data_IF_741911688378
#
_entry.id   IF_741911688378
#
_cell.length_a   1.000
_cell.length_b   1.000
_cell.length_c   1.000
_cell.angle_alpha   90.00
_cell.angle_beta   90.00
_cell.angle_gamma   90.00
#
_symmetry.space_group_name_H-M   'P 1'
#
loop_
_entity.id
_entity.type
_entity.pdbx_description
1 polymer ?
#
# COMPACT_ATOMS: atom_id res chain seq x y z
N UNK A 1 -1.11 15.04 19.23
CA UNK A 1 -2.14 14.87 17.78
C UNK A 1 -2.11 13.56 17.12
N UNK A 2 -0.87 13.25 16.90
CA UNK A 2 -0.21 11.75 16.42
C UNK A 2 -0.90 10.44 17.14
N UNK A 3 -0.38 10.56 18.34
CA UNK A 3 -0.53 9.75 19.01
C UNK A 3 -2.04 9.21 19.23
N UNK A 4 -3.12 10.71 19.52
CA UNK A 4 -4.10 10.30 19.49
C UNK A 4 -5.31 10.13 18.16
N UNK A 5 -4.81 10.17 17.09
CA UNK A 5 -5.30 10.07 15.98
C UNK A 5 -4.71 8.94 15.46
N UNK A 6 -3.67 7.74 15.94
CA UNK A 6 -2.63 6.71 15.88
C UNK A 6 -3.88 5.67 16.76
N UNK A 7 -4.87 6.01 18.41
CA UNK A 7 -4.82 5.29 19.00
C UNK A 7 -6.23 5.05 18.79
N UNK A 8 -6.73 6.14 18.22
CA UNK A 8 -8.07 6.08 17.67
C UNK A 8 -8.43 4.64 16.68
N UNK A 9 -7.77 5.26 15.52
CA UNK A 9 -6.99 4.37 14.43
C UNK A 9 -7.10 2.77 15.34
N UNK A 10 -6.43 2.53 16.02
CA UNK A 10 -6.19 1.04 16.55
C UNK A 10 -6.84 0.64 17.16
N UNK A 11 -8.09 1.44 18.51
CA UNK A 11 -9.19 0.97 18.78
C UNK A 11 -10.40 1.21 17.76
N UNK A 12 -10.26 1.60 16.77
CA UNK A 12 -11.64 1.56 15.69
C UNK A 12 -11.48 0.46 14.84
N UNK A 13 -10.09 0.12 14.88
CA UNK A 13 -9.50 -1.46 14.12
C UNK A 13 -10.30 -2.00 14.41
N UNK A 14 -9.72 -2.62 15.29
CA UNK A 14 -10.17 -3.49 16.35
C UNK A 14 -11.31 -3.85 17.07
N UNK A 15 -12.55 -2.89 17.07
CA UNK A 15 -14.01 -2.75 17.11
C UNK A 15 -14.47 -3.13 15.98
N UNK A 16 -13.76 -2.86 14.71
CA UNK A 16 -14.14 -2.88 13.30
C UNK A 16 -13.95 -4.27 12.85
N UNK A 17 -13.14 -4.75 12.81
CA UNK A 17 -12.43 -5.80 11.94
C UNK A 17 -12.77 -6.81 13.32
N UNK A 18 -12.82 -6.69 14.13
CA UNK A 18 -13.35 -8.28 15.29
C UNK A 18 -14.49 -8.15 15.44
N UNK A 19 -15.83 -7.16 14.57
CA UNK A 19 -17.23 -7.16 14.88
C UNK A 19 -16.97 -7.91 13.47
N UNK A 20 -16.85 -7.65 12.28
CA UNK A 20 -16.53 -7.97 10.75
C UNK A 20 -15.66 -9.66 11.08
N UNK A 21 -15.06 -9.58 11.68
CA UNK A 21 -14.02 -11.04 11.66
C UNK A 21 -15.25 -12.21 12.47
N UNK A 22 -16.64 -11.82 13.34
CA UNK A 22 -17.26 -12.77 13.48
C UNK A 22 -18.61 -12.49 12.43
N UNK A 23 -18.85 -12.00 11.51
CA UNK A 23 -19.67 -12.41 10.68
C UNK A 23 -18.95 -13.39 8.98
N UNK A 24 -17.68 -13.25 9.38
CA UNK A 24 -17.33 -13.98 8.39
C UNK A 24 -17.82 -15.46 8.00
N UNK A 25 -18.17 -16.01 7.06
CA UNK A 25 -18.22 -16.88 6.02
C UNK A 25 -18.16 -17.93 5.54
N UNK A 26 -17.36 -19.08 6.58
CA UNK A 26 -16.43 -20.04 5.50
C UNK A 26 -16.81 -20.50 4.10
N UNK A 27 -18.02 -20.32 4.08
CA UNK A 27 -19.14 -20.94 2.73
C UNK A 27 -18.02 -19.17 1.77
N UNK A 28 -18.78 -18.07 1.90
CA UNK A 28 -17.89 -17.14 1.18
C UNK A 28 -16.33 -16.86 1.20
N UNK A 29 -15.91 -17.25 2.36
CA UNK A 29 -14.30 -16.99 2.46
C UNK A 29 -13.64 -18.04 1.14
N UNK A 30 -13.84 -19.16 1.23
CA UNK A 30 -13.73 -20.38 0.62
C UNK A 30 -13.81 -20.59 -0.80
N UNK A 31 -15.04 -19.52 -0.89
CA UNK A 31 -15.69 -19.30 -1.88
C UNK A 31 -16.72 -20.52 -2.82
N UNK A 32 -17.25 -21.54 -1.81
CA UNK A 32 -17.48 -22.40 -2.48
C UNK A 32 -18.37 -22.68 -3.38
N UNK A 33 -19.21 -21.77 -3.53
CA UNK A 33 -20.08 -21.40 -4.67
C UNK A 33 -19.85 -21.48 -6.15
N UNK A 34 -18.95 -21.08 -6.16
CA UNK A 34 -18.24 -20.92 -7.19
C UNK A 34 -17.71 -22.92 -7.62
N UNK A 35 -17.95 -23.71 -9.15
CA UNK A 35 -17.75 -24.96 -8.76
C UNK A 35 -16.49 -24.94 -9.57
N UNK A 36 -15.75 -24.14 -10.41
CA UNK A 36 -14.53 -24.30 -11.31
C UNK A 36 -14.07 -22.40 -10.97
N UNK A 37 -13.71 -22.27 -9.82
CA UNK A 37 -13.01 -20.89 -9.30
C UNK A 37 -11.48 -21.43 -9.64
N UNK A 38 -10.85 -20.66 -10.61
CA UNK A 38 -9.76 -20.73 -10.76
C UNK A 38 -8.87 -19.09 -10.55
N UNK A 39 -7.98 -19.13 -9.52
CA UNK A 39 -7.36 -17.37 -8.78
C UNK A 39 -6.05 -17.22 -9.58
N UNK A 40 -5.15 -18.33 -9.96
CA UNK A 40 -4.02 -18.83 -10.36
C UNK A 40 -3.87 -17.48 -11.36
N UNK A 41 -4.27 -17.41 -12.38
CA UNK A 41 -4.22 -16.25 -14.16
C UNK A 41 -4.63 -15.09 -13.45
N UNK A 42 -5.13 -14.92 -12.53
CA UNK A 42 -4.96 -12.74 -11.68
C UNK A 42 -4.18 -13.06 -10.72
N UNK A 43 -2.56 -13.85 -10.30
CA UNK A 43 -1.62 -13.58 -9.07
C UNK A 43 -0.78 -12.69 -9.52
N UNK A 44 -0.46 -12.37 -11.30
CA UNK A 44 -0.03 -11.20 -12.18
C UNK A 44 -0.53 -9.67 -11.64
N UNK A 45 -1.69 -10.07 -11.61
CA UNK A 45 -1.80 -8.64 -11.81
C UNK A 45 -1.80 -7.68 -10.49
N UNK A 46 -1.67 -8.72 -9.33
CA UNK A 46 -1.73 -8.35 -8.14
C UNK A 46 -0.56 -7.70 -7.64
N UNK A 47 0.83 -7.78 -7.84
CA UNK A 47 2.03 -7.73 -7.95
C UNK A 47 2.08 -6.40 -7.69
N UNK A 48 2.34 -5.31 -8.33
CA UNK A 48 2.64 -4.16 -8.27
C UNK A 48 1.18 -3.20 -6.90
N UNK A 49 -0.08 -3.98 -6.63
CA UNK A 49 -0.47 -3.83 -5.52
C UNK A 49 -0.14 -3.78 -4.55
N UNK A 50 0.47 -5.54 -4.52
CA UNK A 50 1.67 -5.76 -2.85
C UNK A 50 1.96 -4.96 -2.60
N UNK A 51 2.98 -4.74 -4.09
CA UNK A 51 4.78 -3.93 -4.05
C UNK A 51 4.68 -2.42 -3.28
N UNK A 52 3.32 -2.15 -3.74
CA UNK A 52 2.69 -0.64 -3.16
C UNK A 52 2.36 -0.98 -1.48
N UNK A 53 1.78 -1.85 -1.38
CA UNK A 53 1.36 -1.96 -0.09
C UNK A 53 2.45 -2.16 1.26
N UNK A 54 3.19 -2.92 0.77
CA UNK A 54 4.57 -2.96 1.26
C UNK A 54 6.06 -1.96 1.41
N UNK A 55 5.43 -0.62 0.98
CA UNK A 55 6.14 0.70 0.54
C UNK A 55 6.70 1.69 1.74
N UNK A 56 7.97 0.96 2.53
CA UNK A 56 8.31 1.36 3.59
C UNK A 56 9.94 1.89 3.30
N UNK A 57 10.42 1.61 1.89
CA UNK A 57 12.20 1.36 1.71
C UNK A 57 12.21 3.16 1.26
N UNK A 58 11.57 4.22 1.03
CA UNK A 58 12.07 5.82 1.70
C UNK A 58 12.34 5.64 2.78
N UNK A 59 11.78 5.33 3.69
CA UNK A 59 11.98 5.52 5.25
C UNK A 59 13.44 4.66 5.89
N UNK A 60 13.67 4.07 4.85
CA UNK A 60 15.30 2.92 4.97
C UNK A 60 16.52 3.96 6.09
N UNK A 61 16.67 5.35 5.27
CA UNK A 61 17.73 6.62 5.19
C UNK A 61 17.33 7.12 6.84
N UNK A 62 15.72 7.32 6.76
CA UNK A 62 15.58 8.11 8.25
C UNK A 62 15.77 7.04 9.64
N UNK A 63 15.48 5.77 9.15
CA UNK A 63 15.86 4.61 10.13
C UNK A 63 17.08 4.42 10.83
N UNK A 64 18.33 4.20 9.16
CA UNK A 64 19.67 4.45 9.68
C UNK A 64 20.06 5.79 10.52
N UNK A 65 19.44 6.93 10.11
CA UNK A 65 19.78 8.13 10.94
C UNK A 65 19.40 7.82 12.19
N UNK A 66 18.47 7.57 12.69
CA UNK A 66 17.40 7.57 14.08
C UNK A 66 18.16 6.51 15.17
N UNK A 67 18.46 5.32 14.36
CA UNK A 67 19.02 4.06 15.13
C UNK A 67 20.77 4.20 14.97
N UNK A 68 21.52 5.42 14.86
CA UNK A 68 22.92 5.25 14.89
C UNK A 68 23.42 4.46 13.90
N UNK A 69 22.49 3.95 12.82
CA UNK A 69 23.11 2.90 11.62
C UNK A 69 23.88 1.67 12.39
N UNK A 70 22.81 1.20 13.46
CA UNK A 70 22.84 -0.08 13.76
C UNK A 70 22.13 -1.26 12.90
N UNK A 71 23.00 -1.66 11.99
CA UNK A 71 21.89 -3.10 11.39
C UNK A 71 20.90 -3.69 12.02
N UNK A 72 21.49 -4.12 13.12
CA UNK A 72 20.98 -5.20 13.86
C UNK A 72 19.46 -4.81 14.49
N UNK A 73 19.07 -3.75 14.75
CA UNK A 73 17.99 -3.20 15.61
C UNK A 73 17.31 -2.77 14.41
N UNK A 74 17.91 -1.85 13.32
CA UNK A 74 16.99 -1.92 11.86
C UNK A 74 16.49 -2.73 11.44
N UNK A 75 16.97 -4.01 11.46
CA UNK A 75 16.56 -5.00 10.53
C UNK A 75 15.51 -5.57 11.47
N UNK A 76 15.52 -5.65 12.73
CA UNK A 76 14.40 -5.88 13.40
C UNK A 76 13.37 -5.66 13.80
N UNK A 77 13.50 -3.40 13.27
CA UNK A 77 12.53 -2.24 13.08
C UNK A 77 11.59 -2.83 12.07
N UNK A 78 12.19 -3.35 10.43
CA UNK A 78 11.63 -3.43 9.42
C UNK A 78 11.01 -5.06 9.47
N UNK A 79 11.53 -6.15 9.95
CA UNK A 79 10.90 -7.04 10.44
C UNK A 79 10.03 -7.62 10.56
N UNK A 80 9.74 -6.92 11.81
CA UNK A 80 8.52 -6.63 12.71
C UNK A 80 7.52 -5.67 12.27
N UNK A 81 7.38 -4.48 12.01
CA UNK A 81 6.88 -3.62 10.98
C UNK A 81 6.20 -4.55 9.75
N UNK A 82 7.06 -5.13 8.96
CA UNK A 82 6.48 -5.46 8.14
C UNK A 82 5.36 -6.59 8.58
N UNK A 83 5.66 -7.70 9.50
CA UNK A 83 4.87 -8.66 9.88
C UNK A 83 3.64 -8.15 10.70
N UNK A 84 3.63 -6.99 11.35
CA UNK A 84 2.87 -6.88 11.59
C UNK A 84 1.63 -6.10 10.59
N UNK A 85 2.23 -5.34 9.60
CA UNK A 85 2.08 -5.12 8.05
C UNK A 85 0.99 -6.46 7.75
N UNK A 86 1.66 -7.25 7.01
CA UNK A 86 1.51 -8.68 6.82
C UNK A 86 -0.31 -8.67 8.04
N UNK A 87 0.06 -8.88 9.10
CA UNK A 87 -1.19 -9.55 9.75
C UNK A 87 -2.25 -8.61 9.87
N UNK A 88 -1.79 -7.47 9.78
CA UNK A 88 -3.23 -6.27 9.40
C UNK A 88 -3.82 -6.60 7.86
N UNK A 89 -2.87 -7.28 7.24
CA UNK A 89 -3.65 -7.05 5.48
C UNK A 89 -4.04 -8.32 5.76
N UNK A 90 -3.65 -9.82 5.92
CA UNK A 90 -4.42 -10.52 6.24
C UNK A 90 -5.94 -10.67 7.13
N UNK A 91 -5.75 -9.75 7.91
CA UNK A 91 -7.04 -9.58 8.78
C UNK A 91 -8.02 -8.55 7.78
N UNK A 92 -7.21 -7.88 7.28
CA UNK A 92 -8.49 -7.29 6.00
C UNK A 92 -8.85 -8.11 5.01
N UNK A 93 -8.11 -8.85 4.46
CA UNK A 93 -8.64 -9.52 3.62
C UNK A 93 -9.61 -10.79 3.93
N UNK A 94 -9.28 -11.61 5.37
CA UNK A 94 -10.22 -12.55 5.90
C UNK A 94 -11.70 -11.65 5.99
N UNK A 95 -11.49 -10.26 6.56
CA UNK A 95 -12.85 -9.46 6.80
C UNK A 95 -13.71 -9.34 5.45
N UNK A 96 -12.50 -8.95 4.13
CA UNK A 96 -13.41 -8.31 2.94
C UNK A 96 -14.32 -9.73 2.42
N UNK A 97 -13.10 -10.41 2.19
CA UNK A 97 -13.21 -11.90 1.25
C UNK A 97 -14.05 -12.84 2.27
N UNK A 98 -14.39 -12.70 3.01
CA UNK A 98 -15.20 -13.46 4.10
C UNK A 98 -16.78 -13.06 3.98
N UNK A 99 -16.79 -12.00 4.04
CA UNK A 99 -18.24 -11.37 4.22
C UNK A 99 -18.90 -10.96 2.44
N UNK A 100 -17.82 -10.20 1.80
CA UNK A 100 -18.42 -10.32 -0.10
C UNK A 100 -18.10 -11.49 -0.84
N UNK A 101 -19.29 -12.04 -1.33
CA UNK A 101 -19.19 -12.78 -2.46
C UNK A 101 -18.34 -12.49 -3.86
N UNK A 102 -17.33 -13.37 -4.28
CA UNK A 102 -16.83 -12.90 -5.58
C UNK A 102 -17.32 -12.34 -6.63
N UNK A 103 -18.89 -12.52 -6.98
CA UNK A 103 -19.42 -11.95 -8.05
C UNK A 103 -19.83 -10.52 -7.77
N UNK A 104 -19.84 -10.11 -6.26
CA UNK A 104 -20.00 -8.52 -5.91
C UNK A 104 -18.97 -7.57 -5.74
N UNK A 105 -17.54 -8.58 -6.11
CA UNK A 105 -16.06 -7.86 -6.62
C UNK A 105 -16.26 -6.86 -8.30
N UNK A 106 -16.99 -7.79 -9.02
CA UNK A 106 -17.59 -7.15 -10.31
C UNK A 106 -17.95 -5.43 -10.28
N UNK A 107 -18.80 -5.80 -9.68
CA UNK A 107 -19.57 -4.44 -9.14
C UNK A 107 -19.02 -3.50 -8.48
N UNK A 108 -17.66 -3.66 -7.23
CA UNK A 108 -16.97 -3.16 -6.56
C UNK A 108 -16.19 -2.03 -7.68
N UNK A 109 -15.29 -3.30 -8.51
CA UNK A 109 -14.54 -2.48 -9.76
C UNK A 109 -15.08 -1.50 -10.84
N UNK A 110 -16.27 -2.39 -11.35
CA UNK A 110 -17.24 -1.51 -12.19
C UNK A 110 -17.51 0.18 -11.53
N UNK A 111 -17.25 0.05 -10.23
CA UNK A 111 -17.55 1.91 -9.27
C UNK A 111 -16.22 1.91 -9.47
N UNK A 112 -15.53 1.63 -9.89
CA UNK A 112 -13.65 2.54 -9.88
C UNK A 112 -13.22 1.64 -9.14
N UNK A 113 -13.62 0.82 -8.35
CA UNK A 113 -12.24 0.20 -6.65
C UNK A 113 -11.73 1.31 -6.14
N UNK A 114 -12.60 2.18 -5.84
CA UNK A 114 -12.43 3.28 -4.47
C UNK A 114 -12.56 2.52 -3.15
N UNK A 115 -11.65 3.16 -2.06
CA UNK A 115 -11.77 2.63 -1.00
C UNK A 115 -13.38 2.35 0.06
N UNK A 116 -14.31 3.82 -0.75
CA UNK A 116 -15.23 4.11 -0.11
C UNK A 116 -16.15 3.36 -0.70
N UNK A 117 -16.14 2.72 -2.16
CA UNK A 117 -17.37 2.06 -2.79
C UNK A 117 -16.87 0.31 -1.58
N UNK A 118 -15.86 0.06 -1.26
CA UNK A 118 -15.71 -1.06 -0.72
C UNK A 118 -15.87 -1.87 0.65
N UNK A 119 -15.79 0.02 1.48
CA UNK A 119 -16.25 0.22 2.98
C UNK A 119 -17.87 0.38 2.91
N UNK A 120 -18.46 0.75 1.16
CA UNK A 120 -20.17 0.73 1.31
C UNK A 120 -20.66 -0.51 1.50
N UNK A 121 -20.29 -1.11 0.57
CA UNK A 121 -20.08 -2.85 0.20
C UNK A 121 -20.20 -3.89 1.43
N UNK A 122 -19.11 -3.51 2.00
CA UNK A 122 -18.99 -4.11 3.46
C UNK A 122 -20.24 -3.45 4.49
N UNK A 123 -20.42 -2.38 4.54
CA UNK A 123 -21.84 -1.74 5.30
C UNK A 123 -23.17 -2.44 4.64
N UNK A 124 -23.21 -2.74 3.57
CA UNK A 124 -24.34 -3.38 3.38
C UNK A 124 -24.39 -4.48 3.51
N UNK A 125 -23.47 -5.46 4.15
CA UNK A 125 -23.48 -6.77 3.90
C UNK A 125 -23.77 -7.22 5.85
N UNK A 126 -23.23 -5.74 6.61
CA UNK A 126 -23.53 -6.01 7.92
C UNK A 126 -24.66 -5.80 8.61
N UNK A 127 -25.87 -5.17 7.82
CA UNK A 127 -27.55 -5.00 8.48
C UNK A 127 -27.58 -4.01 9.76
N UNK A 128 -26.61 -3.50 10.23
CA UNK A 128 -25.77 -2.80 11.73
C UNK A 128 -24.92 -1.93 11.50
N UNK A 129 -26.09 -0.40 11.64
CA UNK A 129 -26.17 0.64 11.80
C UNK A 129 -24.73 1.25 12.73
N UNK A 130 -24.59 0.68 13.42
CA UNK A 130 -23.33 0.66 14.94
C UNK A 130 -21.90 0.92 14.07
N UNK A 131 -21.93 -0.94 13.11
CA UNK A 131 -20.90 -1.55 12.50
C UNK A 131 -20.66 -0.38 11.15
N UNK A 132 -22.04 0.38 10.62
CA UNK A 132 -21.30 0.65 9.74
C UNK A 132 -20.94 2.06 10.32
N UNK A 133 -21.24 2.86 11.30
CA UNK A 133 -20.46 4.39 11.51
C UNK A 133 -19.09 3.65 11.94
N UNK A 134 -19.04 2.94 12.23
CA UNK A 134 -17.54 2.76 13.11
C UNK A 134 -16.70 2.26 11.63
N UNK A 135 -17.17 2.08 10.77
CA UNK A 135 -16.34 1.18 9.75
C UNK A 135 -15.60 2.48 8.73
N UNK A 136 -16.67 3.29 8.13
CA UNK A 136 -16.28 4.39 8.46
C UNK A 136 -16.00 6.02 8.22
N UNK A 137 -15.93 5.42 10.43
CA UNK A 137 -15.10 6.62 10.83
C UNK A 137 -13.46 5.76 10.64
N UNK A 138 -13.24 4.34 10.91
CA UNK A 138 -12.24 3.99 11.06
C UNK A 138 -11.50 4.16 9.20
N UNK A 139 -12.29 4.12 8.61
CA UNK A 139 -11.65 4.32 7.24
C UNK A 139 -11.12 5.72 7.04
N UNK A 140 -12.61 6.21 7.06
CA UNK A 140 -11.62 8.18 7.05
C UNK A 140 -10.59 8.38 8.16
N UNK A 141 -10.58 7.83 9.31
CA UNK A 141 -9.26 8.16 10.03
C UNK A 141 -8.07 7.39 9.07
N UNK A 142 -8.30 6.11 8.73
CA UNK A 142 -6.94 5.68 8.51
C UNK A 142 -6.42 6.38 7.00
N UNK A 143 -7.47 6.33 6.46
CA UNK A 143 -6.97 7.47 4.92
C UNK A 143 -6.22 8.89 5.38
N UNK A 144 -6.95 9.79 6.37
CA UNK A 144 -6.58 10.63 6.60
C UNK A 144 -5.51 10.65 7.54
N UNK A 145 -4.60 10.19 8.48
CA UNK A 145 -3.72 9.73 8.71
C UNK A 145 -2.61 9.26 8.14
N UNK A 146 -3.04 8.22 6.79
CA UNK A 146 -1.83 7.78 5.51
C UNK A 146 -1.49 8.96 5.03
N UNK A 147 -2.89 10.15 4.56
CA UNK A 147 -2.65 11.05 3.98
C UNK A 147 -1.29 12.10 4.36
N UNK A 148 -1.73 12.23 5.80
CA UNK A 148 -1.02 13.14 6.31
C UNK A 148 0.58 12.38 6.57
N UNK A 149 1.29 11.38 7.14
CA UNK A 149 1.86 11.22 7.00
C UNK A 149 3.19 11.36 5.58
N UNK A 150 2.11 10.88 4.19
CA UNK A 150 3.15 10.81 2.85
C UNK A 150 3.04 12.57 2.60
N UNK A 151 1.92 13.44 2.62
CA UNK A 151 2.07 14.70 1.80
C UNK A 151 3.27 15.34 2.74
N UNK A 152 3.11 15.14 3.91
CA UNK A 152 4.32 15.92 5.06
C UNK A 152 5.51 15.65 4.40
N UNK A 153 6.37 14.33 4.13
CA UNK A 153 7.25 14.01 3.45
C UNK A 153 7.49 14.22 1.56
N UNK A 154 5.87 14.70 1.07
CA UNK A 154 6.01 15.11 -0.29
C UNK A 154 6.33 16.83 -0.08
N UNK A 155 5.71 17.23 0.73
CA UNK A 155 5.71 18.94 1.04
C UNK A 155 7.27 18.95 1.68
N UNK A 156 7.83 18.76 2.06
CA UNK A 156 9.78 18.51 2.79
C UNK A 156 10.49 18.34 1.57
N UNK A 157 10.02 17.75 0.79
CA UNK A 157 11.23 17.22 -0.62
C UNK A 157 10.84 18.27 -1.67
N UNK A 158 9.72 18.59 -1.62
CA UNK A 158 9.01 19.63 -2.77
C UNK A 158 10.03 20.82 -2.57
N UNK A 159 9.71 21.75 -0.81
CA UNK A 159 10.14 22.33 -0.71
C UNK A 159 11.97 22.29 -0.61
N UNK A 160 12.35 21.31 -0.34
CA UNK A 160 13.78 21.01 -0.40
C UNK A 160 14.23 20.97 -1.87
N UNK A 161 13.62 20.46 -2.91
CA UNK A 161 13.75 20.32 -4.26
C UNK A 161 13.67 21.80 -5.32
N UNK A 162 12.96 22.76 -4.91
CA UNK A 162 12.89 24.08 -5.52
C UNK A 162 13.35 24.82 -4.67
N UNK A 163 13.82 24.94 -3.71
CA UNK A 163 14.29 25.57 -2.46
C UNK A 163 13.17 26.73 -2.17
N UNK A 164 12.18 26.52 -1.57
CA UNK A 164 11.20 27.12 -0.95
C UNK A 164 11.35 27.23 0.30
N UNK A 165 11.33 28.70 0.73
CA UNK A 165 11.74 29.17 2.37
C UNK A 165 10.65 29.09 3.13
N UNK A 166 11.06 28.99 4.44
CA UNK A 166 9.67 28.70 5.32
C UNK A 166 8.62 29.82 5.46
N UNK A 167 8.82 31.24 5.15
CA UNK A 167 7.70 32.05 4.89
C UNK A 167 6.42 31.70 4.65
N UNK A 168 5.86 32.95 4.77
CA UNK A 168 4.35 32.22 4.85
C UNK A 168 4.28 32.10 3.11
N UNK A 169 4.43 32.43 2.01
CA UNK A 169 4.51 32.49 0.46
C UNK A 169 5.02 31.34 0.45
N UNK A 170 6.15 30.87 0.99
CA UNK A 170 7.48 29.69 0.67
C UNK A 170 6.47 28.27 0.85
N UNK A 171 6.02 28.66 2.12
CA UNK A 171 5.21 26.96 2.01
C UNK A 171 3.95 27.24 1.62
N UNK A 172 3.22 28.36 1.51
CA UNK A 172 2.04 28.53 0.30
C UNK A 172 2.14 27.81 -1.16
N UNK A 173 3.59 28.26 -1.68
CA UNK A 173 3.70 27.72 -3.02
C UNK A 173 4.13 25.92 -2.95
N UNK A 174 4.96 25.89 -1.41
CA UNK A 174 5.12 24.37 -1.27
C UNK A 174 3.63 23.68 -1.65
N UNK A 175 2.72 23.88 -0.89
CA UNK A 175 1.72 23.18 -0.61
C UNK A 175 0.47 23.39 -1.68
N UNK A 176 0.53 24.35 -2.74
CA UNK A 176 -0.08 24.28 -3.86
C UNK A 176 0.58 23.29 -4.44
N UNK A 177 2.10 23.21 -4.82
CA UNK A 177 2.54 21.85 -5.53
C UNK A 177 2.28 20.73 -5.03
N UNK A 178 2.14 20.62 -3.67
CA UNK A 178 1.69 19.21 -3.00
C UNK A 178 0.53 19.01 -3.09
N UNK A 179 -0.55 19.66 -3.35
CA UNK A 179 -1.48 19.49 -3.31
C UNK A 179 -2.67 19.66 -4.72
N UNK A 180 -2.17 20.75 -5.37
CA UNK A 180 -3.31 20.95 -6.22
C UNK A 180 -3.22 19.60 -7.42
N UNK A 181 -2.04 19.43 -7.93
CA UNK A 181 -1.85 18.12 -8.63
C UNK A 181 -2.45 17.03 -8.22
N UNK A 182 -2.49 16.50 -7.16
CA UNK A 182 -3.32 15.58 -6.58
C UNK A 182 -5.13 15.82 -6.63
N UNK A 183 -5.45 17.26 -6.30
CA UNK A 183 -6.83 17.17 -6.09
C UNK A 183 -7.59 18.03 -7.80
N UNK A 184 -6.50 18.07 -8.38
CA UNK A 184 -7.03 18.03 -10.53
C UNK A 184 -7.10 17.13 -10.51
N UNK A 185 -6.14 15.89 -10.89
CA UNK A 185 -6.53 14.38 -10.85
C UNK A 185 -7.41 13.85 -10.37
N UNK A 186 -7.86 14.23 -8.89
CA UNK A 186 -9.14 13.05 -8.20
C UNK A 186 -10.30 13.90 -8.98
N UNK A 187 -10.45 15.43 -9.62
CA UNK A 187 -11.19 15.99 -9.79
C UNK A 187 -11.84 15.77 -11.08
N UNK A 188 -10.52 15.40 -12.48
CA UNK A 188 -10.67 14.72 -13.54
C UNK A 188 -10.97 13.50 -13.87
N UNK A 189 -10.55 12.30 -12.81
CA UNK A 189 -10.75 11.10 -13.11
C UNK A 189 -11.15 10.71 -11.66
N UNK A 190 -12.59 10.59 -11.27
CA UNK A 190 -13.08 10.35 -9.96
C UNK A 190 -12.78 8.59 -9.60
N UNK A 191 -12.80 8.18 -11.00
CA UNK A 191 -12.03 6.54 -10.66
C UNK A 191 -10.93 6.20 -11.20
N UNK A 192 -10.52 7.36 -10.39
CA UNK A 192 -8.55 7.29 -10.94
C UNK A 192 -7.66 6.40 -10.03
N UNK A 193 -8.59 5.90 -8.89
CA UNK A 193 -7.78 5.29 -7.70
C UNK A 193 -6.71 4.04 -8.11
N UNK A 194 -7.52 3.04 -8.56
CA UNK A 194 -6.86 1.86 -8.81
C UNK A 194 -5.53 1.72 -10.23
N UNK A 195 -5.84 2.90 -11.00
CA UNK A 195 -4.40 3.68 -12.17
C UNK A 195 -3.44 3.82 -11.39
N UNK A 196 -4.14 5.41 -10.46
CA UNK A 196 -3.16 5.85 -9.48
C UNK A 196 -2.07 4.94 -8.62
N UNK A 197 -2.53 4.55 -8.16
CA UNK A 197 -1.95 2.87 -6.87
C UNK A 197 -1.09 1.60 -7.71
N UNK A 198 -1.53 1.52 -8.87
CA UNK A 198 -0.98 0.77 -9.84
C UNK A 198 0.44 1.48 -10.26
N UNK A 199 0.36 2.92 -11.15
CA UNK A 199 1.42 3.71 -11.21
C UNK A 199 2.46 4.01 -10.45
N UNK A 200 1.66 4.16 -8.95
CA UNK A 200 2.63 4.18 -7.77
C UNK A 200 3.44 2.84 -7.50
N UNK A 201 2.92 1.73 -7.86
CA UNK A 201 3.39 0.48 -7.58
C UNK A 201 4.81 0.16 -8.84
N UNK A 202 3.97 0.75 -9.61
CA UNK A 202 5.44 0.76 -11.33
C UNK A 202 6.44 1.96 -10.81
N UNK A 203 6.08 2.65 -9.91
CA UNK A 203 7.18 4.28 -9.62
C UNK A 203 8.20 3.11 -8.57
N UNK A 204 7.39 2.26 -7.63
CA UNK A 204 7.79 1.72 -6.48
C UNK A 204 9.42 0.18 -6.61
N UNK A 205 8.28 -0.32 -8.25
CA UNK A 205 9.44 -1.07 -8.49
C UNK A 205 11.10 -0.45 -8.67
N UNK A 206 11.02 0.71 -9.42
CA UNK A 206 12.46 1.21 -9.28
C UNK A 206 13.20 1.56 -8.95
N UNK A 207 11.91 2.38 -7.62
CA UNK A 207 12.92 2.98 -6.83
C UNK A 207 13.14 1.56 -5.24
N UNK A 208 12.35 1.16 -5.53
CA UNK A 208 12.35 0.17 -4.22
C UNK A 208 12.85 -1.65 -4.62
N UNK A 209 12.76 -1.08 -5.45
CA UNK A 209 13.30 -3.14 -5.94
C UNK A 209 14.66 -2.71 -6.73
N UNK A 210 14.19 -2.50 -8.43
CA UNK A 210 15.60 -2.60 -9.22
C UNK A 210 16.90 -1.43 -8.62
N UNK A 211 16.47 0.31 -8.47
CA UNK A 211 17.80 0.55 -8.15
C UNK A 211 18.28 -0.19 -6.26
N UNK A 212 17.56 -0.06 -5.44
CA UNK A 212 18.78 -0.43 -4.28
C UNK A 212 19.36 -2.06 -4.61
N UNK A 213 18.65 -2.82 -5.70
CA UNK A 213 19.27 -4.09 -5.90
C UNK A 213 20.33 -4.13 -6.74
N UNK A 214 20.80 -2.73 -7.56
CA UNK A 214 21.59 -2.54 -8.29
C UNK A 214 22.55 -1.93 -7.35
N UNK A 215 21.78 -0.84 -6.74
CA UNK A 215 23.29 0.11 -5.37
C UNK A 215 23.77 -1.25 -4.50
N UNK A 216 23.18 -2.21 -4.19
CA UNK A 216 23.30 -3.28 -3.13
C UNK A 216 24.48 -3.67 -4.18
N UNK A 217 24.79 -4.14 -5.21
CA UNK A 217 25.61 -4.70 -6.28
C UNK A 217 27.07 -3.76 -6.36
N UNK A 218 26.51 -2.85 -6.28
CA UNK A 218 28.05 -1.55 -6.45
C UNK A 218 28.36 -1.62 -5.63
N UNK A 219 27.85 -1.21 -4.63
CA UNK A 219 28.23 -1.30 -2.83
C UNK A 219 29.25 -2.23 -2.27
N UNK A 220 28.96 -3.68 -2.97
CA UNK A 220 29.98 -4.82 -2.56
C UNK A 220 30.90 -4.66 -3.29
N UNK A 221 30.81 -4.35 -4.89
CA UNK A 221 32.04 -4.38 -5.69
C UNK A 221 33.10 -3.23 -5.00
N UNK A 222 32.95 -2.04 -4.86
CA UNK A 222 33.27 -0.81 -4.88
C UNK A 222 33.78 -0.92 -3.09
N UNK A 223 33.20 -0.88 -2.55
CA UNK A 223 33.27 -0.68 -1.01
C UNK A 223 33.68 -1.88 0.09
N UNK A 224 33.04 -3.07 -0.55
CA UNK A 224 33.02 -4.51 0.37
C UNK A 224 31.66 -4.68 1.09
N UNK A 225 31.13 -3.66 1.62
CA UNK A 225 30.02 -3.59 2.43
C UNK A 225 29.98 -4.45 3.76
N UNK A 226 31.17 -3.70 4.38
CA UNK A 226 31.57 -4.05 5.77
C UNK A 226 30.43 -4.57 7.02
N UNK A 227 29.76 -3.30 6.90
CA UNK A 227 28.73 -2.93 8.20
C UNK A 227 27.39 -3.75 7.48
N UNK A 228 26.78 -4.05 6.93
CA UNK A 228 25.84 -5.06 6.74
C UNK A 228 25.41 -5.88 5.41
N UNK A 229 25.41 -6.64 5.06
CA UNK A 229 25.07 -7.58 3.77
C UNK A 229 24.07 -8.29 3.96
N UNK A 230 22.95 -8.33 3.52
CA UNK A 230 21.74 -9.32 3.54
C UNK A 230 22.34 -10.47 2.81
N UNK A 231 21.84 -11.61 3.20
CA UNK A 231 22.15 -12.65 3.11
C UNK A 231 21.60 -13.10 1.39
N UNK A 232 21.84 -14.54 0.88
CA UNK A 232 22.00 -15.11 -0.43
C UNK A 232 22.63 -14.30 -1.81
N UNK A 233 23.41 -13.41 -1.02
CA UNK A 233 24.58 -13.31 -2.29
C UNK A 233 24.17 -12.74 -3.72
N UNK A 234 24.77 -13.04 -4.16
CA UNK A 234 24.62 -12.53 -6.23
C UNK A 234 22.86 -13.30 -6.39
N UNK A 235 22.69 -14.21 -6.25
CA UNK A 235 20.97 -14.72 -5.99
C UNK A 235 19.84 -13.84 -5.38
N UNK A 236 19.99 -13.43 -4.75
CA UNK A 236 19.04 -12.80 -3.97
C UNK A 236 19.13 -11.36 -4.83
N UNK A 237 20.24 -10.97 -5.45
CA UNK A 237 20.39 -9.65 -6.12
C UNK A 237 19.29 -9.93 -7.35
N UNK A 238 19.81 -11.20 -8.10
CA UNK A 238 18.67 -11.46 -9.20
C UNK A 238 17.72 -11.32 -9.08
N UNK A 239 17.09 -12.04 -7.73
CA UNK A 239 16.02 -12.63 -7.53
C UNK A 239 15.13 -11.63 -7.58
N UNK A 240 15.78 -10.17 -6.60
CA UNK A 240 14.65 -9.02 -6.92
C UNK A 240 14.51 -7.82 -8.07
N UNK A 241 15.54 -8.44 -8.65
CA UNK A 241 15.94 -8.17 -10.30
C UNK A 241 14.59 -8.62 -10.81
N UNK A 242 14.66 -9.49 -11.32
CA UNK A 242 13.87 -10.75 -11.83
C UNK A 242 12.35 -10.49 -11.44
N UNK A 243 12.15 -10.11 -10.04
CA UNK A 243 11.09 -9.77 -9.04
C UNK A 243 10.23 -8.14 -9.84
N UNK A 244 11.43 -7.20 -9.46
CA UNK A 244 11.61 -5.90 -10.24
C UNK A 244 10.76 -5.76 -11.87
N UNK A 245 11.87 -6.62 -12.23
CA UNK A 245 11.34 -6.41 -13.87
C UNK A 245 9.58 -7.24 -14.45
N UNK A 246 9.70 -8.70 -13.45
CA UNK A 246 8.34 -9.05 -13.83
C UNK A 246 7.25 -8.16 -13.42
N UNK A 247 7.27 -7.07 -12.23
CA UNK A 247 6.54 -6.06 -11.92
C UNK A 247 6.26 -5.35 -12.95
N UNK A 248 7.15 -4.18 -13.38
CA UNK A 248 6.72 -3.63 -14.44
C UNK A 248 6.39 -4.26 -15.89
N UNK A 249 6.70 -5.60 -16.07
CA UNK A 249 5.91 -6.17 -17.00
C UNK A 249 4.66 -6.49 -16.70
N UNK A 250 4.26 -7.29 -15.94
CA UNK A 250 3.00 -7.18 -15.70
C UNK A 250 2.02 -5.71 -15.50
N UNK A 251 2.38 -4.85 -15.07
CA UNK A 251 1.90 -3.70 -14.95
C UNK A 251 1.62 -3.24 -16.49
N UNK A 252 2.21 -2.90 -17.56
CA UNK A 252 2.40 -2.80 -18.52
C UNK A 252 1.32 -3.87 -19.33
N UNK A 253 1.36 -5.21 -18.92
CA UNK A 253 0.69 -6.09 -19.76
C UNK A 253 -1.08 -5.70 -19.11
N UNK A 254 -1.00 -5.62 -18.04
CA UNK A 254 -2.13 -5.06 -17.44
C UNK A 254 -2.90 -3.56 -18.20
N UNK A 255 -1.85 -3.11 -18.20
CA UNK A 255 -2.29 -1.40 -19.04
C UNK A 255 -2.90 -1.16 -20.53
N UNK A 256 -2.21 -2.68 -21.28
CA UNK A 256 -3.01 -3.28 -22.47
C UNK A 256 -3.77 -3.82 -22.01
N UNK A 257 -4.62 -4.27 -21.47
CA UNK A 257 -5.67 -5.36 -21.20
C UNK A 257 -5.18 -6.90 -21.62
N UNK A 258 -3.89 -7.38 -21.35
CA UNK A 258 -3.07 -8.32 -21.94
C UNK A 258 -3.10 -9.60 -20.49
N UNK A 259 -3.89 -9.01 -19.47
CA UNK A 259 -3.67 -9.88 -19.07
C UNK A 259 -5.11 -10.06 -17.94
N UNK A 260 -5.81 -11.57 -17.60
CA UNK A 260 -6.99 -11.82 -17.07
C UNK A 260 -7.69 -10.94 -16.10
N UNK A 261 -8.61 -10.03 -16.42
CA UNK A 261 -9.53 -9.80 -15.41
C UNK A 261 -10.47 -10.98 -14.69
N UNK A 262 -10.47 -10.52 -14.04
CA UNK A 262 -11.97 -11.60 -13.24
C UNK A 262 -13.23 -10.69 -13.52
N UNK A 263 -14.14 -11.65 -14.25
CA UNK A 263 -15.47 -11.03 -14.88
C UNK A 263 -16.40 -11.92 -14.30
#
# INVERSE_FOLDING_TARGET
MTAIVLGAKVITFFLTFGSLLGHVQPATLFNVAESNASYAPYLLMTLPFCLASFGYHGNVPSLMKYYGKDPKTIVKCLVYGTLMALALYTIWLLATMGNIPRPEFIGIAEKGGNIDVLVQALSGVLNSRSLDLLLVVFSNFAVASSFLGVTLGLFDYLADLFGFDDSAMGRLKTALLTFAPPVVGGLLFPNGFLYAIGYAGLAATIWAAIVPALLARASRKRFGSPKFRVWGGKPMIALILVFGVGNALVHILSSFNLLPVYQ
#
